data_IF_411060709082
#
_entry.id   IF_411060709082
#
_cell.length_a   1.000
_cell.length_b   1.000
_cell.length_c   1.000
_cell.angle_alpha   90.00
_cell.angle_beta   90.00
_cell.angle_gamma   90.00
#
_symmetry.space_group_name_H-M   'P 1'
#
loop_
_entity.id
_entity.type
_entity.pdbx_description
1 polymer ?
#
# COMPACT_ATOMS: atom_id res chain seq x y z
N UNK A 1 5.92 23.64 -12.84
CA UNK A 1 5.83 21.64 -13.21
C UNK A 1 5.01 21.33 -13.77
N UNK A 2 5.22 20.82 -14.29
CA UNK A 2 4.19 19.29 -15.21
C UNK A 2 4.48 18.22 -15.20
N UNK A 3 3.61 17.38 -14.68
CA UNK A 3 3.90 16.39 -13.92
C UNK A 3 3.26 15.00 -14.58
N UNK A 4 3.85 13.55 -15.19
CA UNK A 4 3.45 12.98 -15.91
C UNK A 4 3.36 11.82 -15.25
N UNK A 5 2.78 10.58 -15.07
CA UNK A 5 2.65 9.11 -15.09
C UNK A 5 4.17 8.64 -15.55
N UNK A 6 3.91 8.31 -16.98
CA UNK A 6 4.77 7.75 -17.82
C UNK A 6 5.94 8.42 -18.36
N UNK A 7 7.22 7.88 -18.75
CA UNK A 7 8.43 8.12 -19.39
C UNK A 7 8.03 8.24 -20.57
N UNK A 8 7.29 7.75 -21.24
CA UNK A 8 6.78 8.04 -22.76
C UNK A 8 6.09 9.59 -23.38
N UNK A 9 5.36 9.61 -21.92
CA UNK A 9 4.79 10.90 -22.47
C UNK A 9 5.63 12.05 -21.68
N UNK A 10 6.45 11.56 -20.55
CA UNK A 10 7.78 12.95 -20.69
C UNK A 10 8.65 13.33 -21.77
N UNK A 11 8.50 11.87 -22.17
CA UNK A 11 9.62 12.84 -23.69
C UNK A 11 8.73 13.46 -24.47
N UNK A 12 7.75 12.64 -24.72
CA UNK A 12 6.67 13.21 -26.20
C UNK A 12 6.42 14.71 -25.83
N UNK A 13 6.15 14.85 -24.31
CA UNK A 13 6.33 16.60 -23.91
C UNK A 13 7.42 17.57 -24.21
N UNK A 14 8.69 16.72 -23.56
CA UNK A 14 10.10 17.87 -24.14
C UNK A 14 10.35 17.23 -25.39
N UNK A 15 10.41 16.39 -25.85
CA UNK A 15 10.88 16.45 -27.86
C UNK A 15 10.24 17.27 -29.09
N UNK A 16 8.88 17.16 -28.52
CA UNK A 16 7.34 17.44 -29.29
C UNK A 16 6.56 18.40 -29.09
N UNK A 17 6.07 18.40 -27.89
CA UNK A 17 4.68 19.02 -27.58
C UNK A 17 5.61 20.58 -27.18
N UNK A 18 6.41 20.27 -26.21
CA UNK A 18 6.84 21.69 -25.70
C UNK A 18 7.78 22.86 -26.78
N UNK A 19 8.59 22.08 -27.43
CA UNK A 19 9.10 22.98 -28.23
C UNK A 19 8.08 23.57 -29.29
N UNK A 20 6.91 22.82 -30.06
CA UNK A 20 5.46 23.03 -30.97
C UNK A 20 4.96 24.04 -30.13
N UNK A 21 4.61 24.30 -29.01
CA UNK A 21 4.27 25.38 -28.29
C UNK A 21 4.75 26.72 -28.10
N UNK A 22 6.18 25.99 -27.92
CA UNK A 22 6.99 27.45 -27.61
C UNK A 22 7.57 27.74 -29.00
N UNK A 23 7.54 27.62 -30.22
CA UNK A 23 6.89 28.28 -31.58
C UNK A 23 5.91 28.26 -31.88
N UNK A 24 4.47 28.08 -31.77
CA UNK A 24 3.11 28.39 -31.93
C UNK A 24 2.64 29.61 -31.20
N UNK A 25 3.28 29.58 -29.94
CA UNK A 25 2.61 30.84 -29.54
C UNK A 25 3.79 31.82 -29.45
N UNK A 26 5.11 32.11 -29.88
CA UNK A 26 5.65 32.76 -30.12
C UNK A 26 6.59 33.53 -28.50
N UNK A 27 6.03 32.31 -27.88
CA UNK A 27 6.73 32.98 -25.96
C UNK A 27 8.17 32.28 -26.13
N UNK A 28 9.03 33.05 -25.36
CA UNK A 28 10.10 32.65 -25.12
C UNK A 28 10.26 32.05 -23.53
N UNK A 29 10.32 31.13 -23.12
CA UNK A 29 10.42 30.37 -22.06
C UNK A 29 11.39 28.98 -22.19
N UNK A 30 12.20 29.26 -20.86
CA UNK A 30 13.24 27.85 -20.44
C UNK A 30 12.52 26.82 -20.39
N UNK A 31 13.16 25.31 -20.81
CA UNK A 31 12.36 24.39 -19.91
C UNK A 31 13.18 22.83 -20.15
N UNK A 32 12.98 22.35 -18.67
CA UNK A 32 13.81 20.92 -18.26
C UNK A 32 13.47 20.18 -18.01
N UNK A 33 14.06 18.77 -18.37
CA UNK A 33 13.20 17.66 -17.46
C UNK A 33 14.10 16.97 -16.62
N UNK A 34 13.28 16.51 -15.85
CA UNK A 34 14.11 16.29 -14.43
C UNK A 34 13.47 14.89 -14.05
N UNK A 35 14.68 14.31 -13.95
CA UNK A 35 14.47 12.40 -13.83
C UNK A 35 15.55 12.85 -12.43
N UNK A 36 15.21 11.19 -11.47
CA UNK A 36 15.88 10.88 -10.87
C UNK A 36 17.24 10.60 -10.78
N UNK A 37 17.88 11.24 -9.71
CA UNK A 37 19.78 11.36 -9.91
C UNK A 37 20.49 9.78 -10.49
N UNK A 38 19.82 8.35 -10.02
CA UNK A 38 20.04 7.25 -10.49
C UNK A 38 20.11 7.04 -12.28
N UNK A 39 19.39 8.08 -12.95
CA UNK A 39 19.60 8.20 -14.29
C UNK A 39 20.15 9.03 -14.93
N UNK A 40 21.84 9.64 -13.86
CA UNK A 40 23.21 10.24 -14.82
C UNK A 40 23.71 9.46 -14.33
N UNK A 41 24.90 8.97 -15.33
CA UNK A 41 25.78 8.60 -15.62
C UNK A 41 26.77 9.34 -14.28
N UNK A 42 27.71 8.36 -13.48
CA UNK A 42 28.51 9.11 -12.34
C UNK A 42 30.09 8.69 -13.24
N UNK A 43 30.76 9.79 -13.81
CA UNK A 43 31.76 10.43 -14.35
C UNK A 43 33.13 9.63 -13.28
N UNK A 44 33.23 9.42 -12.24
CA UNK A 44 33.77 9.11 -11.20
C UNK A 44 33.67 7.17 -11.11
N UNK A 45 32.61 7.24 -10.95
CA UNK A 45 32.25 5.80 -10.51
C UNK A 45 32.39 5.10 -12.24
N UNK A 46 32.26 5.55 -13.33
CA UNK A 46 32.76 5.09 -14.71
C UNK A 46 34.19 4.73 -14.32
N UNK A 47 34.87 5.60 -13.96
CA UNK A 47 36.26 5.34 -14.33
C UNK A 47 37.42 4.35 -13.30
N UNK A 48 35.72 4.53 -12.03
CA UNK A 48 36.62 2.98 -11.10
C UNK A 48 36.28 1.79 -11.20
N UNK A 49 35.05 1.80 -12.13
CA UNK A 49 34.53 0.49 -12.81
C UNK A 49 35.63 -0.29 -13.78
N UNK A 50 36.29 1.41 -15.00
CA UNK A 50 37.21 0.34 -15.64
C UNK A 50 38.31 0.28 -15.06
N UNK A 51 39.12 0.84 -13.51
CA UNK A 51 40.15 0.92 -13.55
C UNK A 51 40.47 -0.24 -12.07
N UNK A 52 39.72 -0.70 -12.14
CA UNK A 52 39.37 -1.83 -11.10
C UNK A 52 39.40 -3.23 -11.11
N UNK A 53 38.92 -3.48 -12.71
CA UNK A 53 38.10 -4.52 -13.08
C UNK A 53 37.28 -5.10 -12.25
N UNK A 54 36.14 -4.58 -11.62
CA UNK A 54 35.54 -5.37 -11.03
C UNK A 54 33.74 -6.29 -11.56
N UNK A 55 34.45 -6.29 -12.70
CA UNK A 55 33.10 -7.39 -13.86
C UNK A 55 33.08 -8.41 -13.27
N UNK A 56 31.51 -8.39 -12.75
CA UNK A 56 31.15 -10.45 -12.40
C UNK A 56 31.17 -11.34 -13.88
N UNK A 57 30.76 -10.85 -14.61
CA UNK A 57 30.81 -11.39 -15.95
C UNK A 57 31.24 -10.55 -17.50
N UNK A 58 31.75 -11.17 -18.85
CA UNK A 58 32.38 -10.59 -19.93
C UNK A 58 31.22 -9.86 -20.49
N UNK A 59 30.03 -10.25 -19.73
CA UNK A 59 28.63 -9.02 -20.66
C UNK A 59 29.35 -7.93 -19.87
N UNK A 60 28.55 -7.87 -18.19
CA UNK A 60 29.29 -6.27 -17.92
C UNK A 60 30.67 -5.68 -18.82
N UNK A 61 31.01 -6.32 -18.88
CA UNK A 61 32.68 -5.58 -19.13
C UNK A 61 32.17 -5.15 -20.83
N UNK A 62 31.84 -5.59 -21.53
CA UNK A 62 30.98 -4.68 -22.64
C UNK A 62 30.28 -4.21 -23.05
N UNK A 63 29.47 -4.11 -21.63
CA UNK A 63 28.57 -3.15 -21.55
C UNK A 63 29.12 -1.76 -20.92
N UNK A 64 30.06 -1.72 -20.18
CA UNK A 64 30.33 -0.45 -19.58
C UNK A 64 31.89 -0.24 -20.47
N UNK A 65 32.06 -0.82 -21.48
CA UNK A 65 33.09 -0.42 -22.70
C UNK A 65 31.85 0.26 -23.41
N UNK A 66 30.84 0.04 -24.14
CA UNK A 66 29.79 0.65 -24.61
C UNK A 66 29.05 1.89 -23.89
N UNK A 67 29.13 1.89 -22.84
CA UNK A 67 28.96 3.24 -21.62
C UNK A 67 29.88 4.22 -21.49
N UNK A 68 30.94 3.64 -22.17
CA UNK A 68 32.21 4.77 -22.22
C UNK A 68 32.39 5.20 -22.86
N UNK A 69 32.01 4.38 -24.83
CA UNK A 69 31.90 5.53 -25.71
C UNK A 69 30.97 6.13 -26.30
N UNK A 70 29.67 5.58 -25.12
CA UNK A 70 28.84 6.95 -25.46
C UNK A 70 29.27 8.03 -24.27
N UNK A 71 29.58 8.05 -23.35
CA UNK A 71 29.65 9.45 -22.37
C UNK A 71 30.92 10.22 -23.19
N UNK A 72 31.85 10.10 -24.64
CA UNK A 72 32.14 11.13 -25.07
C UNK A 72 31.16 11.67 -26.45
N UNK A 73 30.00 10.91 -26.45
CA UNK A 73 29.13 11.48 -27.15
C UNK A 73 27.91 12.09 -27.05
N UNK A 74 27.54 11.90 -25.50
CA UNK A 74 26.17 12.12 -25.04
C UNK A 74 26.38 13.83 -24.13
N UNK A 75 25.19 14.28 -24.67
CA UNK A 75 25.20 15.61 -24.13
C UNK A 75 24.45 15.61 -23.07
N UNK A 76 23.60 14.88 -22.19
CA UNK A 76 22.88 15.17 -20.62
C UNK A 76 23.39 14.41 -19.57
N UNK A 77 24.10 13.08 -20.23
CA UNK A 77 24.66 11.95 -19.70
C UNK A 77 23.11 11.10 -18.94
N UNK A 78 22.17 11.14 -19.59
CA UNK A 78 20.83 10.40 -19.28
C UNK A 78 21.22 8.50 -20.02
N UNK A 79 20.37 7.88 -18.95
CA UNK A 79 20.44 6.31 -19.49
C UNK A 79 19.55 6.42 -20.29
N UNK A 80 18.64 7.03 -20.46
CA UNK A 80 17.55 6.87 -22.16
C UNK A 80 18.34 7.60 -23.28
N UNK A 81 19.28 8.52 -23.24
CA UNK A 81 20.25 8.58 -24.53
C UNK A 81 20.85 7.22 -24.65
N UNK A 82 21.21 6.07 -24.21
CA UNK A 82 21.62 4.51 -24.70
C UNK A 82 20.94 4.05 -26.04
N UNK A 83 22.02 3.53 -26.51
CA UNK A 83 21.03 2.73 -27.81
C UNK A 83 21.03 1.57 -27.28
N UNK A 84 21.03 0.95 -26.11
CA UNK A 84 21.10 -0.25 -25.33
C UNK A 84 20.29 -0.20 -23.77
N UNK A 85 20.03 -1.41 -23.54
CA UNK A 85 19.71 -1.02 -21.87
C UNK A 85 20.12 -1.77 -21.41
N UNK A 86 21.29 -1.61 -20.17
CA UNK A 86 22.39 -2.10 -19.74
C UNK A 86 21.33 -2.99 -18.63
N UNK A 87 22.18 -3.46 -18.10
CA UNK A 87 21.96 -4.59 -17.21
C UNK A 87 21.94 -4.12 -15.57
N UNK A 88 20.96 -4.31 -14.65
CA UNK A 88 20.34 -3.53 -13.54
C UNK A 88 21.77 -3.53 -12.95
N UNK A 89 22.74 -4.66 -12.24
CA UNK A 89 24.10 -4.62 -12.06
C UNK A 89 25.21 -3.87 -12.89
N UNK A 90 25.12 -3.39 -14.18
CA UNK A 90 25.90 -2.67 -14.80
C UNK A 90 25.73 -1.75 -14.51
N UNK A 91 24.28 -0.75 -14.64
CA UNK A 91 23.93 0.78 -14.79
C UNK A 91 24.26 0.79 -12.95
N UNK A 92 24.16 0.09 -11.91
CA UNK A 92 24.11 0.26 -11.00
C UNK A 92 25.45 0.95 -10.15
N UNK A 93 26.09 0.73 -11.02
CA UNK A 93 28.03 0.35 -10.61
C UNK A 93 28.26 1.64 -11.46
N UNK A 94 27.71 2.59 -12.23
CA UNK A 94 28.43 3.53 -13.45
C UNK A 94 27.51 4.93 -12.51
N UNK A 95 26.25 4.48 -12.64
CA UNK A 95 25.21 5.81 -12.30
C UNK A 95 25.47 6.33 -11.19
N UNK A 96 24.92 7.58 -10.87
CA UNK A 96 24.88 8.42 -9.63
C UNK A 96 24.15 8.20 -8.59
N UNK A 97 25.04 7.89 -7.39
CA UNK A 97 24.20 7.52 -5.99
C UNK A 97 24.36 8.71 -5.17
N UNK A 98 23.09 8.60 -4.35
CA UNK A 98 22.91 10.25 -3.94
C UNK A 98 23.55 10.04 -2.58
N UNK A 99 24.23 9.29 -1.76
CA UNK A 99 24.93 8.73 -0.84
C UNK A 99 26.25 8.39 -1.02
N UNK A 100 26.90 8.21 -2.34
CA UNK A 100 28.04 8.03 -2.46
C UNK A 100 28.27 9.98 -3.13
N UNK A 101 27.74 10.63 -3.25
CA UNK A 101 28.09 11.69 -4.62
C UNK A 101 28.82 12.63 -3.67
N UNK A 102 29.82 12.63 -4.07
CA UNK A 102 30.84 14.13 -3.45
C UNK A 102 30.60 15.36 -4.05
N UNK A 103 29.32 15.72 -4.90
CA UNK A 103 29.07 16.93 -4.92
C UNK A 103 29.94 17.72 -5.58
N UNK A 104 29.62 19.09 -5.39
CA UNK A 104 31.33 19.90 -5.08
C UNK A 104 32.79 19.60 -5.25
N UNK A 105 32.75 18.92 -3.84
CA UNK A 105 34.02 18.20 -4.09
C UNK A 105 34.67 16.69 -5.07
N UNK A 106 33.81 16.62 -5.79
CA UNK A 106 34.27 15.68 -6.44
C UNK A 106 35.15 16.21 -7.76
N UNK A 107 36.36 15.83 -7.93
CA UNK A 107 36.81 16.18 -9.28
C UNK A 107 36.27 16.13 -11.02
N UNK A 108 35.32 15.40 -10.79
CA UNK A 108 34.74 15.47 -12.39
C UNK A 108 33.58 16.54 -11.77
N UNK A 109 33.64 17.65 -10.71
CA UNK A 109 32.35 18.60 -11.01
C UNK A 109 31.93 19.47 -11.75
N UNK A 110 33.25 19.60 -12.49
CA UNK A 110 32.79 20.59 -13.98
C UNK A 110 32.10 20.05 -15.20
N UNK A 111 32.84 18.79 -15.35
CA UNK A 111 32.12 18.14 -16.45
C UNK A 111 30.99 17.23 -15.71
N UNK A 112 30.35 17.62 -14.88
CA UNK A 112 29.15 16.38 -14.00
C UNK A 112 28.15 16.77 -14.88
N UNK A 113 27.47 15.84 -15.26
CA UNK A 113 26.40 15.61 -16.28
C UNK A 113 25.04 16.17 -15.68
N UNK A 114 25.05 15.74 -14.18
CA UNK A 114 24.09 15.71 -13.47
C UNK A 114 24.14 17.24 -12.51
N UNK A 115 25.54 17.25 -12.13
CA UNK A 115 25.54 19.29 -11.74
C UNK A 115 25.11 20.28 -12.94
N UNK A 116 25.52 20.00 -13.96
CA UNK A 116 24.95 20.64 -15.10
C UNK A 116 23.30 20.64 -14.97
N UNK A 117 22.84 19.56 -15.29
CA UNK A 117 21.74 19.60 -15.34
C UNK A 117 20.78 19.64 -14.41
N UNK A 118 21.04 19.72 -13.12
CA UNK A 118 20.91 20.76 -12.04
C UNK A 118 20.51 22.16 -12.08
N UNK A 119 21.79 22.92 -12.73
CA UNK A 119 22.32 24.35 -12.91
C UNK A 119 20.86 24.71 -14.40
N UNK A 120 20.89 23.91 -15.53
CA UNK A 120 20.00 24.36 -16.16
C UNK A 120 18.67 24.26 -15.64
N UNK A 121 17.95 23.33 -14.84
CA UNK A 121 16.75 23.39 -14.27
C UNK A 121 16.57 24.27 -13.00
N UNK A 122 17.42 24.94 -12.66
CA UNK A 122 17.25 25.54 -11.40
C UNK A 122 16.78 27.01 -12.35
N UNK A 123 16.94 27.10 -13.96
CA UNK A 123 16.91 28.55 -14.35
C UNK A 123 15.84 28.12 -15.51
N UNK A 124 14.75 27.49 -15.63
CA UNK A 124 14.26 26.80 -16.58
C UNK A 124 12.80 27.34 -15.66
N UNK A 125 12.10 27.95 -16.78
CA UNK A 125 10.50 28.77 -16.16
C UNK A 125 9.87 27.43 -16.15
N UNK A 126 9.51 26.12 -17.12
CA UNK A 126 9.19 24.52 -17.28
C UNK A 126 9.96 23.65 -16.39
N UNK A 127 9.43 22.75 -15.67
CA UNK A 127 9.92 21.65 -15.38
C UNK A 127 8.97 20.70 -15.44
N UNK A 128 9.47 19.45 -16.76
CA UNK A 128 8.92 18.52 -16.95
C UNK A 128 9.04 16.83 -15.72
N UNK A 129 8.72 16.53 -15.04
CA UNK A 129 8.71 15.66 -14.21
C UNK A 129 7.83 14.13 -13.71
N UNK A 130 8.58 13.17 -13.57
CA UNK A 130 7.20 11.68 -12.93
C UNK A 130 6.68 12.26 -11.88
N UNK A 131 5.30 11.18 -11.75
CA UNK A 131 4.69 11.50 -10.62
C UNK A 131 5.92 11.36 -9.24
N UNK A 132 6.51 10.37 -9.61
CA UNK A 132 7.35 9.55 -8.39
C UNK A 132 8.20 10.37 -7.88
N UNK A 133 8.66 10.76 -9.20
CA UNK A 133 10.06 12.53 -8.91
C UNK A 133 8.96 12.97 -8.10
N UNK A 134 8.02 13.93 -8.44
CA UNK A 134 7.35 14.66 -8.06
C UNK A 134 6.95 14.77 -6.11
N UNK A 135 6.66 13.37 -6.06
CA UNK A 135 5.94 12.63 -4.85
C UNK A 135 6.94 12.69 -3.49
N UNK A 136 8.71 12.18 -4.42
CA UNK A 136 9.41 11.88 -4.12
C UNK A 136 10.30 13.42 -3.25
N UNK A 137 9.62 14.25 -4.00
CA UNK A 137 10.05 15.97 -3.77
C UNK A 137 9.38 16.49 -2.23
N UNK A 138 7.80 16.29 -2.86
CA UNK A 138 6.83 16.23 -1.37
C UNK A 138 7.23 15.80 -0.09
N UNK A 139 7.52 14.30 -0.38
CA UNK A 139 8.45 13.73 1.06
C UNK A 139 9.79 14.00 1.54
N UNK A 140 10.35 14.53 0.87
CA UNK A 140 11.60 15.43 0.99
C UNK A 140 11.55 16.84 1.52
N UNK A 141 10.46 16.75 1.46
CA UNK A 141 10.01 18.23 1.73
C UNK A 141 10.55 19.68 0.74
N UNK A 142 11.04 19.31 -0.53
CA UNK A 142 11.39 19.81 -1.51
C UNK A 142 12.87 20.30 -2.04
N UNK A 143 13.36 19.03 -1.31
CA UNK A 143 15.05 18.99 -1.25
C UNK A 143 15.60 18.72 -3.23
N UNK A 144 14.36 18.04 -3.71
CA UNK A 144 14.37 17.41 -4.88
C UNK A 144 14.80 18.19 -5.93
N UNK A 145 13.70 19.15 -6.20
CA UNK A 145 13.29 19.74 -7.57
C UNK A 145 13.78 21.51 -7.11
N UNK A 146 14.01 21.87 -7.92
CA UNK A 146 14.14 23.53 -8.24
C UNK A 146 12.49 24.25 -7.23
N UNK A 147 12.74 25.49 -6.93
CA UNK A 147 11.37 25.85 -6.39
C UNK A 147 10.53 26.30 -7.55
N UNK A 148 9.41 26.40 -7.31
CA UNK A 148 8.12 26.35 -8.50
C UNK A 148 6.86 26.70 -7.56
N UNK A 149 6.06 27.70 -8.41
CA UNK A 149 4.49 28.09 -7.88
C UNK A 149 3.67 27.51 -8.37
N UNK A 150 3.55 26.39 -9.12
CA UNK A 150 2.83 25.50 -10.11
C UNK A 150 2.79 24.81 -9.98
N UNK A 151 1.75 23.65 -9.78
CA UNK A 151 1.90 22.03 -10.28
C UNK A 151 0.64 21.63 -10.92
N UNK A 152 1.21 21.01 -12.32
CA UNK A 152 0.10 20.46 -13.27
C UNK A 152 0.38 19.01 -13.39
N UNK A 153 -0.83 18.39 -13.64
CA UNK A 153 -0.44 16.59 -13.28
C UNK A 153 -1.38 16.17 -14.60
N UNK A 154 -0.82 15.69 -15.13
CA UNK A 154 -1.51 14.95 -16.39
C UNK A 154 -1.89 13.37 -15.96
N UNK A 155 -2.38 12.77 -16.74
CA UNK A 155 -2.73 11.35 -15.97
C UNK A 155 -3.26 11.26 -14.61
N UNK A 156 -3.63 11.90 -14.03
CA UNK A 156 -3.80 12.39 -12.78
C UNK A 156 -4.49 11.37 -11.93
N UNK A 157 -5.32 10.38 -13.13
CA UNK A 157 -6.08 9.02 -12.51
C UNK A 157 -4.84 7.96 -11.71
N UNK A 158 -3.19 8.04 -11.61
CA UNK A 158 -2.64 7.85 -10.72
C UNK A 158 -2.12 8.56 -10.02
N UNK A 159 -2.39 9.39 -9.35
CA UNK A 159 -1.51 10.05 -8.61
C UNK A 159 -1.87 9.57 -7.30
N UNK A 160 -3.11 8.74 -6.92
CA UNK A 160 -3.18 8.68 -5.50
C UNK A 160 -2.68 6.99 -5.23
N UNK A 161 -2.22 6.42 -5.96
CA UNK A 161 -1.10 4.56 -5.25
C UNK A 161 0.36 5.91 -5.44
N UNK A 162 0.51 6.66 -6.06
CA UNK A 162 1.72 7.13 -6.03
C UNK A 162 2.06 8.31 -5.19
N UNK A 163 1.07 8.88 -4.40
CA UNK A 163 0.93 9.65 -3.29
C UNK A 163 1.25 8.75 -1.92
N UNK A 164 0.52 7.86 -2.08
CA UNK A 164 -0.13 6.46 -1.31
C UNK A 164 1.43 5.65 -1.13
N UNK A 165 2.19 5.69 -2.62
CA UNK A 165 3.60 4.83 -1.74
C UNK A 165 4.61 5.83 -0.94
N UNK A 166 4.68 7.05 -1.46
CA UNK A 166 5.68 8.07 -0.76
C UNK A 166 5.22 8.92 -0.04
N UNK A 167 4.15 8.98 0.64
CA UNK A 167 3.39 9.84 1.66
C UNK A 167 2.69 8.87 3.09
N UNK A 168 2.35 7.38 2.06
CA UNK A 168 1.98 6.61 3.23
C UNK A 168 2.86 5.89 4.11
N UNK A 169 2.65 4.93 5.06
CA UNK A 169 2.88 4.01 6.35
C UNK A 169 2.52 3.43 5.73
N UNK A 170 3.53 1.76 5.23
CA UNK A 170 2.97 0.17 5.06
C UNK A 170 3.48 -0.62 6.51
N UNK A 171 2.67 -1.26 6.90
CA UNK A 171 2.67 -1.46 8.16
C UNK A 171 2.44 -3.44 7.60
N UNK A 172 3.54 -4.29 7.96
CA UNK A 172 3.53 -5.41 7.64
C UNK A 172 2.94 -6.28 8.77
N UNK A 173 1.92 -6.90 8.34
CA UNK A 173 1.53 -8.27 9.76
C UNK A 173 2.62 -9.44 9.25
N UNK A 174 3.23 -9.64 8.68
CA UNK A 174 4.30 -10.43 8.41
C UNK A 174 4.92 -11.19 10.18
N UNK A 175 4.79 -12.62 10.13
CA UNK A 175 4.63 -12.69 11.67
C UNK A 175 6.58 -12.63 11.68
N UNK A 176 7.59 -12.76 11.28
CA UNK A 176 9.07 -12.54 11.28
C UNK A 176 9.31 -10.43 11.12
N UNK A 177 8.36 -9.74 10.58
CA UNK A 177 8.64 -8.43 10.89
C UNK A 177 7.56 -7.69 10.05
N UNK A 178 7.36 -6.70 11.31
CA UNK A 178 6.29 -5.56 11.31
C UNK A 178 5.54 -5.30 12.34
N UNK A 179 4.84 -4.72 12.30
CA UNK A 179 3.72 -4.70 13.68
C UNK A 179 2.68 -5.48 13.19
N UNK A 180 2.46 -6.42 14.79
CA UNK A 180 1.01 -7.40 14.80
C UNK A 180 -0.11 -6.47 15.12
N UNK A 181 -1.36 -6.67 14.17
CA UNK A 181 -2.75 -5.82 14.55
C UNK A 181 -3.37 -5.53 15.66
N UNK A 182 -2.47 -6.38 16.63
CA UNK A 182 -2.96 -6.14 18.48
C UNK A 182 -2.47 -4.68 18.88
N UNK A 183 -1.09 -4.74 18.32
CA UNK A 183 -0.62 -3.24 18.89
C UNK A 183 -1.31 -2.03 17.92
N UNK A 184 -1.65 -2.01 16.94
CA UNK A 184 -2.50 -0.85 16.08
C UNK A 184 -3.91 -0.83 16.75
N UNK A 185 -3.98 -1.80 17.10
CA UNK A 185 -5.61 -1.84 18.60
C UNK A 185 -5.14 -0.97 18.96
N UNK A 186 -4.45 -1.12 19.66
CA UNK A 186 -3.89 -0.08 21.48
C UNK A 186 -3.89 1.40 20.71
N UNK A 187 -3.25 1.44 19.63
CA UNK A 187 -2.54 2.72 19.25
C UNK A 187 -3.96 3.40 18.85
N UNK A 188 -4.80 3.10 18.24
CA UNK A 188 -6.02 3.46 17.72
C UNK A 188 -7.06 3.65 18.95
N UNK A 189 -6.97 3.00 19.86
CA UNK A 189 -8.36 3.14 21.03
C UNK A 189 -7.34 4.43 22.21
N UNK A 190 -6.11 4.33 22.16
CA UNK A 190 -5.16 5.20 22.59
C UNK A 190 -5.61 6.88 21.65
N UNK A 191 -5.51 7.03 20.89
CA UNK A 191 -5.97 7.88 19.69
C UNK A 191 -7.14 8.58 19.68
N UNK A 192 -8.03 7.57 19.97
CA UNK A 192 -9.57 7.82 20.62
C UNK A 192 -10.59 7.95 19.17
N UNK A 193 -10.26 6.56 18.37
CA UNK A 193 -11.15 5.86 17.01
C UNK A 193 -12.24 5.31 18.17
N UNK A 194 -13.66 5.49 17.52
CA UNK A 194 -14.66 4.85 18.22
C UNK A 194 -14.93 3.22 17.42
N UNK A 195 -14.29 3.07 16.23
CA UNK A 195 -14.61 1.90 15.10
C UNK A 195 -13.62 1.01 14.84
N UNK A 196 -13.23 0.06 14.54
CA UNK A 196 -11.78 -0.44 13.88
C UNK A 196 -12.23 -1.69 13.31
N UNK A 197 -11.76 -1.87 12.01
CA UNK A 197 -12.29 -2.84 11.31
C UNK A 197 -11.20 -4.12 12.25
N UNK A 198 -11.49 -5.42 12.34
CA UNK A 198 -11.04 -6.15 13.03
C UNK A 198 -11.02 -7.77 12.70
N UNK A 199 -11.24 -7.89 11.38
CA UNK A 199 -11.27 -8.97 10.68
C UNK A 199 -12.19 -9.90 10.84
N UNK A 200 -12.64 -10.83 10.25
CA UNK A 200 -13.82 -11.79 10.10
C UNK A 200 -13.34 -12.95 10.16
N UNK A 201 -12.77 -13.49 10.44
CA UNK A 201 -12.51 -15.29 11.55
C UNK A 201 -13.17 -16.09 10.01
N UNK A 202 -13.72 -15.80 9.56
CA UNK A 202 -14.55 -17.09 8.52
C UNK A 202 -15.25 -15.89 6.98
N UNK A 203 -14.70 -14.78 6.70
CA UNK A 203 -14.53 -14.00 5.61
C UNK A 203 -13.32 -14.42 4.72
N UNK A 204 -13.45 -13.60 3.58
CA UNK A 204 -12.39 -13.69 2.43
C UNK A 204 -11.03 -13.34 3.18
N UNK A 205 -10.93 -12.19 4.36
CA UNK A 205 -9.71 -11.78 4.53
C UNK A 205 -9.15 -12.91 5.84
N UNK A 206 -7.89 -13.12 5.59
CA UNK A 206 -7.12 -13.67 6.79
C UNK A 206 -7.72 -13.86 8.30
N UNK A 207 -7.59 -14.53 8.69
CA UNK A 207 -8.05 -14.08 10.58
C UNK A 207 -7.92 -15.19 11.46
N UNK A 208 -6.58 -15.20 11.96
CA UNK A 208 -6.59 -17.04 13.29
C UNK A 208 -7.84 -16.22 14.28
N UNK A 209 -8.28 -17.30 14.57
CA UNK A 209 -9.24 -17.28 15.86
C UNK A 209 -8.92 -16.81 17.09
N UNK A 210 -8.09 -17.13 17.93
CA UNK A 210 -7.69 -16.59 18.74
C UNK A 210 -6.60 -15.37 18.88
N UNK A 211 -5.83 -15.28 17.96
CA UNK A 211 -5.27 -14.07 17.92
C UNK A 211 -6.76 -12.75 17.82
N UNK A 212 -7.63 -13.30 16.96
CA UNK A 212 -9.07 -12.29 16.74
C UNK A 212 -9.32 -12.15 18.11
N UNK A 213 -9.81 -12.66 19.01
CA UNK A 213 -10.07 -12.97 19.94
C UNK A 213 -9.33 -12.07 21.37
N UNK A 214 -8.28 -12.63 21.09
CA UNK A 214 -7.08 -11.37 21.77
C UNK A 214 -7.47 -10.29 21.66
N UNK A 215 -7.28 -9.62 20.47
CA UNK A 215 -7.61 -8.09 19.82
C UNK A 215 -9.02 -7.62 20.39
N UNK A 216 -9.45 -8.40 20.02
CA UNK A 216 -11.23 -8.18 20.61
C UNK A 216 -11.42 -7.60 21.90
N UNK A 217 -10.22 -8.16 22.68
CA UNK A 217 -10.78 -7.97 24.11
C UNK A 217 -9.64 -6.84 24.58
N UNK A 218 -8.34 -6.77 23.89
CA UNK A 218 -7.81 -5.94 24.33
C UNK A 218 -8.89 -4.30 23.86
N UNK A 219 -9.46 -4.57 22.45
CA UNK A 219 -10.27 -3.50 22.36
C UNK A 219 -11.50 -2.80 23.56
N UNK A 220 -12.09 -3.60 23.34
CA UNK A 220 -13.14 -3.35 24.40
C UNK A 220 -12.95 -3.58 26.33
N UNK A 221 -12.39 -4.81 26.63
CA UNK A 221 -12.58 -4.46 28.01
C UNK A 221 -11.87 -3.26 29.13
N UNK A 222 -11.64 -3.44 30.01
CA UNK A 222 -11.08 -2.68 30.81
C UNK A 222 -9.74 -2.97 30.88
N UNK A 223 -9.60 -4.67 32.05
CA UNK A 223 -8.58 -4.86 32.06
C UNK A 223 -8.38 -6.47 30.89
N UNK A 224 -7.28 -6.69 30.54
CA UNK A 224 -6.80 -7.75 30.01
C UNK A 224 -5.77 -8.60 30.31
N UNK A 225 -5.84 -9.91 31.09
CA UNK A 225 -4.71 -10.88 31.52
C UNK A 225 -4.26 -10.89 30.49
N UNK A 226 -2.82 -11.20 30.65
CA UNK A 226 -1.88 -12.26 30.00
C UNK A 226 -2.55 -13.38 29.55
N UNK A 227 -2.07 -13.82 28.47
CA UNK A 227 -2.91 -15.02 27.60
C UNK A 227 -1.95 -14.94 26.39
N UNK A 228 -0.93 -15.93 26.64
CA UNK A 228 -0.13 -16.00 25.21
C UNK A 228 -0.82 -16.97 24.11
N UNK A 229 -2.32 -17.67 24.15
CA UNK A 229 -2.90 -18.71 23.69
C UNK A 229 -4.06 -17.62 22.81
N UNK A 230 -4.04 -16.47 22.75
CA UNK A 230 -4.22 -15.47 22.50
C UNK A 230 -3.54 -14.69 21.68
N UNK A 231 -2.20 -14.39 21.59
CA UNK A 231 -0.96 -13.06 21.55
C UNK A 231 -0.77 -11.96 22.47
N UNK A 232 -1.62 -12.33 23.72
CA UNK A 232 -1.72 -11.22 24.61
C UNK A 232 -0.38 -11.56 25.44
N UNK A 233 0.45 -10.85 25.55
CA UNK A 233 2.09 -11.18 25.85
C UNK A 233 2.19 -10.14 27.62
N UNK A 234 1.40 -9.69 27.92
CA UNK A 234 0.80 -8.49 28.91
C UNK A 234 -0.27 -8.48 29.13
N UNK A 235 -0.14 -8.27 30.94
CA UNK A 235 -1.52 -7.76 31.31
C UNK A 235 -1.52 -5.83 30.87
N UNK A 236 -3.05 -5.95 30.45
CA UNK A 236 -3.38 -4.44 30.25
C UNK A 236 -4.31 -3.68 30.87
N UNK A 237 -4.19 -3.00 31.66
CA UNK A 237 -4.77 -1.91 32.30
C UNK A 237 -5.45 -0.81 31.75
N UNK A 238 -6.55 -0.63 30.83
CA UNK A 238 -6.87 0.44 30.89
C UNK A 238 -7.38 1.96 31.47
N UNK A 239 -7.73 1.61 32.81
CA UNK A 239 -8.59 2.38 33.97
C UNK A 239 -9.94 2.36 32.93
N UNK A 240 -10.28 3.76 33.17
CA UNK A 240 -11.65 4.31 32.41
C UNK A 240 -11.63 4.33 31.14
N UNK A 241 -11.05 4.32 30.07
CA UNK A 241 -10.60 4.67 28.97
C UNK A 241 -12.22 3.90 28.13
N UNK A 242 -12.67 4.66 27.61
CA UNK A 242 -13.99 3.80 26.86
C UNK A 242 -13.33 2.97 25.73
N UNK A 243 -13.76 1.78 25.64
CA UNK A 243 -13.82 0.28 24.69
C UNK A 243 -13.77 0.99 22.85
N UNK A 244 -13.17 0.40 22.24
CA UNK A 244 -13.60 0.58 20.88
C UNK A 244 -14.15 -0.60 20.22
N UNK A 245 -15.33 -0.32 19.05
CA UNK A 245 -16.21 -1.31 18.91
C UNK A 245 -15.43 -1.87 17.81
N UNK A 246 -15.33 -3.41 17.92
CA UNK A 246 -14.93 -4.16 16.74
C UNK A 246 -15.77 -4.29 15.03
N UNK A 247 -15.21 -3.96 14.47
CA UNK A 247 -15.98 -4.17 12.87
C UNK A 247 -15.62 -5.52 12.28
N UNK A 248 -17.05 -6.40 12.07
CA UNK A 248 -16.44 -7.55 11.09
C UNK A 248 -17.12 -6.91 9.61
N UNK A 249 -16.05 -7.30 8.77
CA UNK A 249 -16.35 -6.97 7.47
C UNK A 249 -14.97 -7.30 6.46
N UNK A 250 -15.78 -7.49 5.06
CA UNK A 250 -15.28 -8.46 4.13
C UNK A 250 -15.65 -10.24 3.75
N UNK A 251 -16.10 -10.30 2.63
CA UNK A 251 -16.57 -11.75 2.29
C UNK A 251 -17.58 -12.39 3.20
N UNK A 252 -18.69 -11.44 3.97
CA UNK A 252 -19.55 -12.19 5.02
C UNK A 252 -21.14 -12.26 4.23
N UNK A 253 -21.64 -13.16 5.04
CA UNK A 253 -23.09 -13.62 4.78
C UNK A 253 -23.93 -14.54 5.10
N UNK A 254 -25.24 -14.29 5.53
CA UNK A 254 -26.01 -15.07 6.74
C UNK A 254 -25.43 -16.10 7.22
N UNK A 255 -25.00 -17.29 6.46
CA UNK A 255 -24.48 -18.84 7.01
C UNK A 255 -23.19 -18.15 7.97
N UNK A 256 -22.82 -17.04 7.92
CA UNK A 256 -21.92 -16.66 9.05
C UNK A 256 -21.88 -16.24 10.11
N UNK A 257 -23.58 -15.99 10.01
CA UNK A 257 -24.13 -15.25 11.24
C UNK A 257 -23.91 -16.09 12.77
N UNK A 258 -23.81 -16.88 13.18
CA UNK A 258 -23.88 -17.90 14.37
C UNK A 258 -22.62 -17.45 14.56
N UNK A 259 -21.36 -18.12 13.79
CA UNK A 259 -19.77 -17.68 14.03
C UNK A 259 -19.45 -16.13 14.51
N UNK A 260 -19.87 -15.30 13.90
CA UNK A 260 -19.87 -13.94 14.00
C UNK A 260 -20.32 -13.10 15.59
N UNK A 261 -21.76 -13.80 15.33
CA UNK A 261 -22.33 -13.70 16.96
C UNK A 261 -21.51 -14.13 18.39
N UNK A 262 -20.77 -15.26 17.93
CA UNK A 262 -20.15 -16.16 18.83
C UNK A 262 -18.64 -15.60 19.06
N UNK A 263 -18.20 -14.82 18.19
CA UNK A 263 -16.46 -14.11 18.35
C UNK A 263 -16.71 -12.92 18.63
N UNK A 264 -17.30 -12.28 18.10
CA UNK A 264 -17.67 -10.96 18.27
C UNK A 264 -18.46 -10.42 19.63
N UNK A 265 -19.93 -11.29 19.68
CA UNK A 265 -20.45 -10.97 20.62
C UNK A 265 -21.76 -9.37 20.54
N UNK A 266 -22.45 -8.91 21.67
CA UNK A 266 -22.94 -7.47 20.95
C UNK A 266 -22.63 -6.26 20.62
N UNK A 267 -21.00 -6.06 21.24
CA UNK A 267 -20.75 -4.63 21.21
C UNK A 267 -19.62 -4.84 19.84
N UNK A 268 -20.50 -4.86 18.67
CA UNK A 268 -19.94 -5.26 17.34
C UNK A 268 -20.57 -4.52 16.48
N UNK A 269 -19.60 -4.14 15.16
CA UNK A 269 -20.84 -4.34 13.93
C UNK A 269 -20.03 -5.16 13.02
N UNK A 270 -21.23 -5.82 12.37
CA UNK A 270 -21.17 -6.96 11.41
C UNK A 270 -21.36 -5.94 10.27
N UNK A 271 -21.08 -6.12 8.94
CA UNK A 271 -21.02 -5.27 7.64
C UNK A 271 -21.44 -6.30 6.57
N UNK A 272 -21.87 -6.38 6.38
CA UNK A 272 -22.53 -7.33 4.91
C UNK A 272 -22.97 -6.42 4.05
N UNK A 273 -21.71 -6.10 2.76
CA UNK A 273 -21.89 -5.34 1.74
C UNK A 273 -22.01 -6.43 0.55
N UNK A 274 -21.64 -7.15 0.11
CA UNK A 274 -22.13 -7.91 -1.00
C UNK A 274 -22.98 -9.11 -0.49
N UNK A 275 -22.86 -9.10 0.92
CA UNK A 275 -23.70 -10.19 1.31
C UNK A 275 -25.21 -9.30 1.31
N UNK A 276 -25.47 -7.97 0.99
CA UNK A 276 -26.47 -7.56 1.10
C UNK A 276 -26.98 -6.91 -0.15
N UNK A 277 -25.85 -6.01 -0.98
CA UNK A 277 -26.22 -5.63 -2.39
C UNK A 277 -26.51 -7.25 -3.34
N UNK A 278 -26.05 -8.11 -3.20
CA UNK A 278 -25.98 -9.17 -3.89
C UNK A 278 -27.24 -10.17 -3.87
N UNK A 279 -28.16 -9.86 -2.91
CA UNK A 279 -29.35 -10.72 -2.73
C UNK A 279 -30.36 -10.47 -3.82
N UNK A 280 -30.90 -11.56 -4.45
CA UNK A 280 -31.58 -11.10 -5.90
C UNK A 280 -32.68 -10.69 -5.51
N UNK A 281 -33.48 -10.44 -4.51
CA UNK A 281 -34.49 -9.72 -4.36
C UNK A 281 -34.26 -7.89 -3.86
N UNK A 282 -33.19 -7.48 -3.86
CA UNK A 282 -32.74 -5.91 -3.64
C UNK A 282 -32.15 -5.85 -2.53
N UNK A 283 -32.00 -4.80 -2.39
CA UNK A 283 -31.05 -4.39 -1.30
C UNK A 283 -32.27 -4.46 -0.19
N UNK A 284 -32.94 -4.05 -0.26
CA UNK A 284 -34.07 -4.18 1.30
C UNK A 284 -34.32 -5.79 1.88
N UNK A 285 -34.17 -6.78 1.06
CA UNK A 285 -34.40 -8.05 1.24
C UNK A 285 -33.07 -8.20 1.41
N UNK A 286 -32.00 -8.06 0.96
CA UNK A 286 -30.68 -8.50 1.91
C UNK A 286 -30.72 -7.84 3.11
N UNK A 287 -30.93 -6.50 3.70
CA UNK A 287 -30.89 -5.93 4.67
C UNK A 287 -31.66 -6.50 5.85
N UNK A 288 -32.93 -7.34 5.11
CA UNK A 288 -34.23 -8.10 6.20
C UNK A 288 -33.35 -9.35 6.19
N UNK A 289 -32.96 -10.31 5.47
CA UNK A 289 -32.62 -11.07 5.62
C UNK A 289 -31.26 -11.28 6.68
N UNK A 290 -30.25 -10.37 6.36
CA UNK A 290 -29.22 -10.23 7.57
C UNK A 290 -29.37 -9.96 9.13
N UNK A 291 -30.55 -9.24 8.74
CA UNK A 291 -31.11 -8.66 10.24
C UNK A 291 -31.94 -10.16 11.23
N UNK A 292 -33.10 -10.43 10.10
CA UNK A 292 -33.67 -11.89 10.92
C UNK A 292 -32.53 -12.36 11.14
N UNK A 293 -31.11 -13.07 10.50
CA UNK A 293 -30.33 -13.76 10.91
C UNK A 293 -29.64 -13.78 11.96
N UNK A 294 -29.61 -12.39 12.20
CA UNK A 294 -28.61 -11.08 13.24
C UNK A 294 -29.69 -11.80 14.38
N UNK A 295 -30.79 -11.54 14.55
CA UNK A 295 -32.01 -11.69 16.05
C UNK A 295 -32.29 -12.89 16.48
N UNK A 296 -32.34 -14.05 15.70
CA UNK A 296 -32.40 -15.47 15.53
C UNK A 296 -31.44 -15.86 15.87
N UNK A 297 -30.43 -15.71 15.84
CA UNK A 297 -28.60 -15.86 16.48
C UNK A 297 -28.67 -15.36 17.84
N UNK A 298 -28.94 -14.20 18.32
CA UNK A 298 -29.09 -13.16 19.51
C UNK A 298 -30.48 -14.31 20.51
N UNK A 299 -31.27 -14.43 19.76
CA UNK A 299 -32.20 -14.93 20.86
C UNK A 299 -32.10 -16.42 21.03
N UNK A 300 -31.64 -17.20 20.10
CA UNK A 300 -31.16 -18.89 20.74
C UNK A 300 -30.07 -18.55 21.47
N UNK A 301 -29.27 -18.19 21.13
CA UNK A 301 -27.95 -17.52 22.48
C UNK A 301 -28.50 -17.27 23.41
N UNK A 302 -29.18 -16.45 23.33
CA UNK A 302 -30.12 -15.82 25.29
C UNK A 302 -30.59 -17.14 25.47
N UNK A 303 -31.08 -17.91 24.92
CA UNK A 303 -31.99 -18.81 25.21
C UNK A 303 -30.99 -20.55 25.79
N UNK A 304 -29.99 -19.98 25.68
CA UNK A 304 -28.80 -20.89 26.09
C UNK A 304 -28.48 -22.32 24.98
N UNK A 305 -28.87 -21.99 23.80
CA UNK A 305 -28.54 -22.61 22.31
C UNK A 305 -27.50 -22.78 22.35
N UNK A 306 -26.61 -23.75 22.00
CA UNK A 306 -25.06 -23.64 21.30
C UNK A 306 -24.67 -23.10 19.52
N UNK A 307 -24.96 -21.92 19.48
CA UNK A 307 -24.86 -21.25 18.27
C UNK A 307 -23.84 -21.38 17.10
N UNK A 308 -22.85 -21.71 17.64
CA UNK A 308 -21.97 -22.65 16.29
C UNK A 308 -22.02 -23.61 15.75
N UNK A 309 -22.52 -24.79 17.11
CA UNK A 309 -23.14 -26.23 16.61
C UNK A 309 -24.32 -26.31 15.91
N UNK A 310 -25.30 -25.30 16.30
CA UNK A 310 -26.67 -25.35 16.17
C UNK A 310 -27.13 -24.43 15.06
N UNK A 311 -26.06 -23.72 14.76
CA UNK A 311 -26.64 -22.64 13.39
C UNK A 311 -26.96 -22.72 12.69
N UNK A 312 -27.29 -23.84 11.56
CA UNK A 312 -27.97 -24.50 10.90
C UNK A 312 -29.51 -24.67 11.10
N UNK A 313 -29.61 -25.39 12.39
CA UNK A 313 -31.07 -25.05 12.33
C UNK A 313 -31.62 -24.34 13.20
N UNK A 314 -31.13 -23.26 13.82
CA UNK A 314 -31.29 -21.99 14.12
C UNK A 314 -32.14 -21.14 12.73
N UNK A 315 -31.09 -21.01 11.86
CA UNK A 315 -31.25 -20.27 10.51
C UNK A 315 -32.47 -20.56 9.83
N UNK A 316 -31.93 -22.35 9.75
CA UNK A 316 -33.46 -22.50 9.32
C UNK A 316 -34.88 -23.02 9.75
N UNK A 317 -34.95 -22.19 11.03
CA UNK A 317 -36.08 -21.94 11.48
C UNK A 317 -36.60 -21.06 11.45
N UNK A 318 -35.46 -19.58 11.59
CA UNK A 318 -35.99 -18.47 11.18
C UNK A 318 -36.56 -18.60 9.64
N UNK A 319 -35.76 -19.22 8.45
CA UNK A 319 -35.91 -18.95 6.99
C UNK A 319 -37.34 -19.21 6.79
N UNK A 320 -38.07 -20.37 7.70
CA UNK A 320 -39.11 -20.70 7.41
C UNK A 320 -40.56 -19.84 7.80
N UNK A 321 -39.50 -18.47 8.64
CA UNK A 321 -41.04 -17.32 8.51
C UNK A 321 -40.82 -16.30 7.78
N UNK A 322 -39.42 -16.53 7.21
CA UNK A 322 -38.35 -15.21 6.49
C UNK A 322 -38.54 -15.85 5.35
N UNK A 323 -39.32 -15.35 3.95
CA UNK A 323 -38.96 -15.71 2.81
C UNK A 323 -37.48 -15.12 1.85
N UNK A 324 -37.36 -13.50 2.56
CA UNK A 324 -36.27 -13.05 2.66
C UNK A 324 -34.75 -14.03 2.77
N UNK A 325 -34.86 -14.37 3.96
CA UNK A 325 -33.49 -15.50 4.64
C UNK A 325 -33.60 -16.59 3.92
N UNK A 326 -34.47 -17.16 3.41
CA UNK A 326 -34.25 -18.40 2.75
C UNK A 326 -34.12 -18.09 1.55
N UNK A 327 -33.83 -17.40 0.49
CA UNK A 327 -33.20 -17.25 -0.54
C UNK A 327 -31.92 -16.78 -0.48
N UNK A 328 -31.49 -16.13 0.75
CA UNK A 328 -30.42 -15.55 0.85
C UNK A 328 -29.40 -16.69 1.30
N UNK A 329 -29.81 -17.59 2.26
CA UNK A 329 -29.32 -19.14 2.71
C UNK A 329 -29.07 -19.93 1.12
N UNK A 330 -30.01 -19.86 0.35
CA UNK A 330 -29.67 -20.74 -1.07
C UNK A 330 -28.92 -20.35 -1.87
N UNK A 331 -28.70 -18.87 -1.70
CA UNK A 331 -27.74 -18.16 -2.57
C UNK A 331 -26.31 -18.41 -2.35
N UNK A 332 -25.67 -18.14 -1.30
CA UNK A 332 -24.54 -18.31 -0.56
C UNK A 332 -24.48 -19.56 0.42
N UNK A 333 -25.04 -20.79 -0.42
CA UNK A 333 -25.00 -22.30 0.69
C UNK A 333 -23.43 -23.00 0.19
N UNK A 334 -22.77 -22.40 -1.07
CA UNK A 334 -21.91 -22.93 -1.26
C UNK A 334 -20.34 -22.16 -0.83
N UNK A 335 -20.61 -20.90 -0.90
CA UNK A 335 -19.61 -20.03 -0.56
C UNK A 335 -18.80 -20.30 0.69
N UNK A 336 -17.94 -20.62 0.54
CA UNK A 336 -17.04 -20.18 2.04
C UNK A 336 -15.86 -20.39 1.85
N UNK A 337 -14.76 -19.44 2.87
CA UNK A 337 -13.26 -18.88 2.64
C UNK A 337 -12.58 -20.00 3.15
N UNK A 338 -12.30 -21.46 2.99
CA UNK A 338 -10.76 -22.01 3.47
C UNK A 338 -9.66 -21.46 3.43
N UNK A 339 -8.65 -21.05 3.94
CA UNK A 339 -7.28 -20.26 3.70
C UNK A 339 -6.36 -21.04 4.85
N UNK A 340 -4.99 -21.03 4.41
CA UNK A 340 -4.07 -21.25 5.45
C UNK A 340 -3.93 -19.96 5.81
N UNK A 341 -3.95 -20.09 7.31
CA UNK A 341 -3.19 -18.59 8.07
C UNK A 341 -2.22 -18.66 8.00
N UNK A 342 -1.12 -17.13 7.80
CA UNK A 342 0.66 -17.19 7.23
C UNK A 342 0.44 -16.53 9.23
N UNK A 343 -0.29 -15.53 9.30
CA UNK A 343 -0.45 -14.92 10.95
C UNK A 343 -0.39 -16.13 12.02
N UNK A 344 -0.03 -17.30 12.49
CA UNK A 344 -0.29 -17.76 13.31
C UNK A 344 0.94 -17.84 14.78
N UNK A 345 -0.15 -17.75 15.62
CA UNK A 345 0.27 -17.37 16.89
C UNK A 345 1.55 -18.73 17.81
N UNK A 346 2.57 -18.55 18.14
CA UNK A 346 3.75 -18.98 18.32
C UNK A 346 3.38 -19.87 19.87
N UNK A 347 3.22 -21.00 19.86
CA UNK A 347 2.38 -21.68 20.82
C UNK A 347 3.91 -22.50 21.59
N UNK A 348 4.71 -22.34 20.60
CA UNK A 348 5.75 -23.15 21.51
C UNK A 348 6.66 -23.08 22.85
N UNK A 349 6.39 -21.91 23.48
CA UNK A 349 7.05 -21.43 24.83
C UNK A 349 5.97 -21.27 25.72
N UNK A 350 5.47 -22.32 26.43
CA UNK A 350 4.44 -22.71 27.57
C UNK A 350 5.07 -22.65 28.72
#
# INVERSE_FOLDING_TARGET
>A
VVSTYTKTLQEQLTNKDIPFLKEALGIDFEYALCVGSQNYICLRRLAQAYQHGLFDSPREVREISKISDWKDTTTTGLRLELDFEPGKTTWSKVCREPDLCLGKKCRHAGACFYNRARLFQSKADLLVVNHHLFFANIASAGKVLPLYNVAVFDEAQNIEDIATEYLGMEISNGPHHGIHFRVLTKVLRLSGGDHLHSGTVVGKLEGDREATLGWIDTMRDSFIPEDRSRGLFFDQDWGSMPGVFPVASGGIHVWHMPALVAIFGDDACLQFGGGTLGHPWGNAAGAAANRVALEACVQARNEGREIEKEGKDILSTAASHSPELKIAMETWKEIKFEFDTVDKLDVAHK
#
